data_IF_722515040499
#
_entry.id   IF_722515040499
#
_cell.length_a   1.000
_cell.length_b   1.000
_cell.length_c   1.000
_cell.angle_alpha   90.00
_cell.angle_beta   90.00
_cell.angle_gamma   90.00
#
_symmetry.space_group_name_H-M   'P 1'
#
loop_
_entity.id
_entity.type
_entity.pdbx_description
1 polymer ?
#
# COMPACT_ATOMS: atom_id res chain seq x y z
N UNK A 1 16.38 -36.25 17.02
CA UNK A 1 17.24 -36.20 15.51
C UNK A 1 15.67 -35.59 14.81
N UNK A 2 14.93 -36.53 14.67
CA UNK A 2 13.93 -36.50 13.54
C UNK A 2 12.96 -35.50 13.39
N UNK A 3 12.31 -34.80 14.72
CA UNK A 3 11.97 -33.70 14.81
C UNK A 3 12.58 -32.31 14.39
N UNK A 4 13.78 -32.20 14.90
CA UNK A 4 14.59 -31.44 14.84
C UNK A 4 14.94 -31.24 13.08
N UNK A 5 14.65 -32.39 12.35
CA UNK A 5 15.44 -32.36 10.79
C UNK A 5 14.26 -32.18 10.51
N UNK A 6 12.75 -32.16 10.97
CA UNK A 6 11.96 -32.40 10.30
C UNK A 6 11.30 -30.72 10.16
N UNK A 7 11.52 -30.23 11.50
CA UNK A 7 11.40 -28.29 11.75
C UNK A 7 11.95 -27.59 10.94
N UNK A 8 13.34 -28.50 10.29
CA UNK A 8 14.19 -27.14 9.60
C UNK A 8 13.84 -27.56 7.96
N UNK A 9 13.39 -28.71 7.27
CA UNK A 9 12.63 -28.73 6.23
C UNK A 9 11.67 -27.89 5.92
N UNK A 10 11.02 -28.03 6.74
CA UNK A 10 9.34 -27.27 6.89
C UNK A 10 9.91 -25.76 6.89
N UNK A 11 11.02 -25.41 7.52
CA UNK A 11 11.03 -24.22 7.13
C UNK A 11 11.71 -23.39 5.99
N UNK A 12 12.79 -24.55 5.63
CA UNK A 12 13.76 -24.41 4.40
C UNK A 12 12.56 -24.37 3.10
N UNK A 13 11.56 -25.10 3.45
CA UNK A 13 10.19 -24.94 2.58
C UNK A 13 9.91 -24.03 2.17
N UNK A 14 9.15 -23.38 3.17
CA UNK A 14 8.36 -22.29 3.40
C UNK A 14 9.59 -20.72 2.84
N UNK A 15 10.95 -20.47 2.96
CA UNK A 15 11.26 -19.19 2.78
C UNK A 15 11.57 -19.27 1.27
N UNK A 16 11.80 -20.61 0.47
CA UNK A 16 12.74 -21.39 -1.25
C UNK A 16 10.97 -20.55 -2.23
N UNK A 17 9.80 -20.14 -1.46
CA UNK A 17 8.39 -19.90 -2.10
C UNK A 17 8.21 -18.12 -2.32
N UNK A 18 9.18 -17.35 -1.92
CA UNK A 18 8.42 -16.11 -2.11
C UNK A 18 9.99 -15.33 -3.05
N UNK A 19 8.71 -14.63 -4.07
CA UNK A 19 9.96 -13.74 -4.86
C UNK A 19 8.65 -12.53 -5.52
N UNK A 20 9.58 -11.66 -5.55
CA UNK A 20 9.27 -9.94 -4.88
C UNK A 20 9.51 -8.97 -6.82
N UNK A 21 8.41 -8.49 -6.86
CA UNK A 21 8.48 -7.45 -7.21
C UNK A 21 7.45 -6.00 -7.37
N UNK A 22 7.96 -5.01 -6.43
CA UNK A 22 6.55 -3.69 -6.67
C UNK A 22 7.69 -2.58 -6.03
N UNK A 23 7.17 -1.06 -6.71
CA UNK A 23 7.48 0.04 -6.59
C UNK A 23 6.94 0.67 -5.38
N UNK A 24 7.60 1.37 -4.58
CA UNK A 24 7.04 2.07 -3.90
C UNK A 24 6.59 3.93 -4.49
N UNK A 25 5.10 4.19 -3.28
CA UNK A 25 4.88 5.30 -3.49
C UNK A 25 5.11 6.08 -2.75
N UNK A 26 6.08 7.16 -3.18
CA UNK A 26 6.58 8.22 -2.56
C UNK A 26 5.54 9.67 -2.41
N UNK A 27 4.39 9.47 -3.35
CA UNK A 27 3.60 10.78 -3.58
C UNK A 27 1.89 10.53 -2.67
N UNK A 28 1.92 11.35 -1.96
CA UNK A 28 0.14 11.79 -1.39
C UNK A 28 -0.23 13.09 -2.35
N UNK A 29 -1.40 12.44 -2.48
CA UNK A 29 -2.24 13.59 -3.19
C UNK A 29 -3.50 13.94 -2.12
N UNK A 30 -3.88 15.28 -1.85
CA UNK A 30 -4.49 15.61 -1.23
C UNK A 30 -5.88 16.50 -1.95
N UNK A 31 -6.72 16.33 -1.96
CA UNK A 31 -8.32 16.90 -2.50
C UNK A 31 -8.21 18.28 -2.17
N UNK A 32 -8.53 19.06 -3.06
CA UNK A 32 -9.03 20.52 -2.98
C UNK A 32 -10.58 20.44 -2.84
N UNK A 33 -11.17 21.73 -1.86
CA UNK A 33 -12.49 21.46 -2.51
C UNK A 33 -12.83 22.77 -3.55
N UNK A 34 -11.50 23.38 -4.31
CA UNK A 34 -11.81 24.56 -5.74
C UNK A 34 -10.31 24.95 -5.71
N UNK A 35 -10.21 25.45 -7.03
CA UNK A 35 -9.02 25.82 -7.47
C UNK A 35 -8.85 27.38 -6.96
N UNK A 36 -9.75 28.08 -6.30
CA UNK A 36 -9.31 29.29 -5.46
C UNK A 36 -8.93 28.83 -4.18
N UNK A 37 -8.77 27.48 -3.57
CA UNK A 37 -8.68 27.04 -2.30
C UNK A 37 -6.89 26.72 -2.88
N UNK A 38 -6.55 26.43 -4.47
CA UNK A 38 -5.17 25.96 -5.17
C UNK A 38 -4.04 27.39 -5.22
N UNK A 39 -5.41 28.67 -5.45
CA UNK A 39 -4.59 29.54 -5.69
C UNK A 39 -3.83 30.29 -4.31
N UNK A 40 -4.73 30.10 -3.40
CA UNK A 40 -4.40 30.31 -1.68
C UNK A 40 -3.64 30.12 -1.59
N UNK A 41 -3.34 28.41 -1.37
CA UNK A 41 -2.16 27.25 -0.96
C UNK A 41 -0.62 28.14 -1.73
N UNK A 42 -0.85 28.16 -2.96
CA UNK A 42 0.30 29.10 -3.66
C UNK A 42 0.45 29.94 -3.15
N UNK A 43 -0.58 31.04 -2.95
CA UNK A 43 -0.24 32.65 -2.33
C UNK A 43 0.39 33.27 -3.84
N UNK A 44 0.78 34.88 -3.24
CA UNK A 44 1.24 35.93 -4.00
C UNK A 44 2.71 34.85 -4.38
N UNK A 45 3.23 34.94 -5.52
CA UNK A 45 4.71 34.84 -5.65
C UNK A 45 4.97 33.50 -5.37
N UNK A 46 3.96 32.50 -4.81
CA UNK A 46 4.32 31.25 -4.76
C UNK A 46 5.19 31.76 -3.30
N UNK A 47 4.16 32.27 -2.19
CA UNK A 47 4.71 32.59 -0.80
C UNK A 47 4.29 32.11 0.29
N UNK A 48 3.02 31.50 -0.26
CA UNK A 48 2.90 30.32 0.85
C UNK A 48 2.84 29.11 0.91
N UNK A 49 2.84 28.59 -0.70
CA UNK A 49 3.96 27.14 -1.00
C UNK A 49 5.42 27.09 -0.46
N UNK A 50 6.16 27.77 -0.28
CA UNK A 50 7.15 27.55 -0.04
C UNK A 50 7.55 27.54 1.61
N UNK A 51 6.44 28.88 1.96
CA UNK A 51 6.53 28.42 3.54
C UNK A 51 6.20 26.96 3.92
N UNK A 52 4.85 26.54 3.55
CA UNK A 52 4.81 25.22 3.48
C UNK A 52 5.75 24.07 3.57
N UNK A 53 6.43 24.21 2.04
CA UNK A 53 7.56 23.71 2.03
C UNK A 53 8.40 23.54 2.82
N UNK A 54 9.22 25.05 3.06
CA UNK A 54 10.03 25.24 4.47
C UNK A 54 10.10 24.76 5.80
N UNK A 55 8.87 24.64 6.30
CA UNK A 55 8.15 24.35 7.76
C UNK A 55 8.07 22.26 7.70
N UNK A 56 7.94 22.13 6.46
CA UNK A 56 7.45 20.41 6.27
C UNK A 56 8.14 20.06 6.18
N UNK A 57 9.41 20.37 5.30
CA UNK A 57 10.25 19.57 4.46
C UNK A 57 10.19 18.78 3.46
N UNK A 58 8.91 18.61 2.55
CA UNK A 58 8.23 18.30 2.28
C UNK A 58 7.65 19.25 0.85
N UNK A 59 7.79 18.59 -0.30
CA UNK A 59 7.57 19.01 -1.95
C UNK A 59 6.31 19.01 -1.73
N UNK A 60 5.85 20.10 -2.76
CA UNK A 60 4.16 20.69 -2.66
C UNK A 60 4.20 20.51 -4.78
N UNK A 61 3.74 19.62 -5.51
CA UNK A 61 3.77 19.36 -7.14
C UNK A 61 2.53 19.91 -6.97
N UNK A 62 2.34 21.15 -7.46
CA UNK A 62 1.09 21.66 -8.36
C UNK A 62 1.19 21.45 -9.64
N UNK A 63 -0.01 20.79 -10.39
CA UNK A 63 0.51 20.47 -11.69
C UNK A 63 -0.78 20.83 -12.47
N UNK A 64 -1.30 20.59 -13.65
CA UNK A 64 -2.45 21.00 -13.95
C UNK A 64 -3.53 20.18 -13.59
N UNK A 65 -3.32 19.22 -13.02
CA UNK A 65 -4.77 18.58 -11.97
C UNK A 65 -5.11 18.91 -10.99
N UNK A 66 -6.64 19.11 -11.66
CA UNK A 66 -7.75 20.69 -10.85
C UNK A 66 -7.88 19.94 -10.05
N UNK A 67 -7.78 20.74 -8.73
CA UNK A 67 -8.72 20.10 -7.37
C UNK A 67 -7.40 19.30 -6.24
N UNK A 68 -6.28 19.36 -6.84
CA UNK A 68 -5.55 18.73 -5.86
C UNK A 68 -4.13 19.62 -5.86
N UNK A 69 -3.36 18.80 -4.97
CA UNK A 69 -2.00 18.83 -4.49
C UNK A 69 -1.19 17.69 -4.14
N UNK A 70 0.16 17.75 -4.60
CA UNK A 70 0.69 16.49 -4.57
C UNK A 70 1.92 16.71 -3.87
N UNK A 71 2.05 16.27 -2.49
CA UNK A 71 3.07 15.98 -1.57
C UNK A 71 4.17 14.99 -1.72
N UNK A 72 5.24 15.64 -2.22
CA UNK A 72 6.05 14.58 -2.85
C UNK A 72 7.06 14.43 -1.52
N UNK A 73 7.95 13.20 -1.03
CA UNK A 73 9.25 13.11 -0.44
C UNK A 73 8.97 11.93 0.57
N UNK A 74 10.51 11.04 0.82
CA UNK A 74 10.82 10.28 1.19
C UNK A 74 10.25 9.93 2.72
N UNK A 75 10.22 10.88 3.52
CA UNK A 75 9.50 10.46 4.82
C UNK A 75 8.44 11.04 4.85
N UNK A 76 8.03 9.79 5.25
CA UNK A 76 6.19 9.70 5.44
C UNK A 76 5.64 9.94 6.37
N UNK A 77 6.67 10.14 7.59
CA UNK A 77 6.23 11.00 9.16
C UNK A 77 5.80 12.51 8.95
N UNK A 78 6.94 12.67 7.66
CA UNK A 78 7.02 14.80 7.39
C UNK A 78 5.86 14.53 6.01
N UNK A 79 5.54 13.91 5.66
CA UNK A 79 4.70 13.99 3.95
C UNK A 79 3.21 13.68 4.90
N UNK A 80 3.00 12.81 6.51
CA UNK A 80 1.59 12.62 7.18
C UNK A 80 1.99 14.17 7.99
N UNK A 81 2.42 14.89 8.32
CA UNK A 81 2.43 16.20 8.74
C UNK A 81 1.85 17.25 8.43
N UNK A 82 2.36 17.55 6.28
CA UNK A 82 2.04 18.19 5.79
C UNK A 82 0.83 17.64 5.48
N UNK A 83 0.41 16.36 4.79
CA UNK A 83 -0.75 16.10 5.07
C UNK A 83 -1.92 16.65 5.72
N UNK A 84 -1.97 16.56 7.06
CA UNK A 84 -2.63 16.60 7.91
C UNK A 84 -2.73 18.43 8.35
N UNK A 85 -1.21 19.15 7.49
CA UNK A 85 -1.25 20.28 8.19
C UNK A 85 -2.12 21.41 7.06
N UNK A 86 -1.86 20.88 5.31
CA UNK A 86 -2.78 21.32 4.33
C UNK A 86 -3.84 21.41 4.72
N UNK A 87 -4.57 19.78 4.74
CA UNK A 87 -6.26 19.22 5.84
C UNK A 87 -6.40 20.50 6.57
N UNK A 88 -6.20 20.98 7.69
CA UNK A 88 -6.69 21.51 8.63
C UNK A 88 -6.75 23.37 8.43
N UNK A 89 -5.63 23.74 7.36
CA UNK A 89 -5.51 24.97 6.41
C UNK A 89 -6.71 24.94 5.62
N UNK A 90 -6.54 24.42 5.02
CA UNK A 90 -8.20 23.75 3.60
C UNK A 90 -9.39 24.07 4.83
N UNK A 91 -9.34 23.39 5.61
CA UNK A 91 -10.98 23.61 6.50
C UNK A 91 -10.86 24.93 7.15
N UNK A 92 -9.49 25.08 7.83
CA UNK A 92 -9.53 27.03 8.13
C UNK A 92 -9.82 28.43 7.44
N UNK A 93 -9.18 27.77 5.87
CA UNK A 93 -9.65 28.84 5.05
C UNK A 93 -8.86 30.09 5.19
N UNK A 94 -7.82 29.99 6.11
CA UNK A 94 -6.82 31.10 5.89
C UNK A 94 -5.43 30.50 5.67
N UNK A 95 -4.92 30.87 4.96
CA UNK A 95 -3.56 30.16 4.51
C UNK A 95 -2.21 31.60 4.06
N UNK A 96 -1.69 31.80 5.30
CA UNK A 96 -0.07 32.60 5.26
C UNK A 96 0.79 31.78 6.07
N UNK A 97 2.06 32.81 6.33
CA UNK A 97 2.90 32.12 6.80
C UNK A 97 2.99 31.34 8.23
N UNK A 98 2.61 32.67 9.27
CA UNK A 98 1.93 32.12 10.64
C UNK A 98 1.05 31.50 10.80
N UNK A 99 -0.15 30.78 10.28
CA UNK A 99 -1.08 30.38 10.15
C UNK A 99 -0.39 28.96 9.74
N UNK A 100 0.25 28.58 8.71
CA UNK A 100 1.03 27.35 7.95
C UNK A 100 2.00 27.24 9.40
N UNK A 101 2.65 27.90 9.97
CA UNK A 101 3.54 27.49 11.01
C UNK A 101 2.62 26.62 12.76
N UNK A 102 1.43 27.75 12.65
CA UNK A 102 0.57 26.78 13.71
C UNK A 102 -0.07 25.37 13.53
N UNK A 103 -0.80 25.28 11.99
CA UNK A 103 -1.31 24.46 11.82
C UNK A 103 0.07 23.10 11.51
N UNK A 104 0.92 23.89 11.60
CA UNK A 104 1.97 22.39 11.51
C UNK A 104 2.23 21.84 12.46
N UNK A 105 2.80 22.86 14.45
CA UNK A 105 2.76 22.25 15.09
C UNK A 105 1.52 21.35 15.89
N UNK A 106 0.37 21.96 15.66
CA UNK A 106 -0.69 21.07 16.04
C UNK A 106 -0.70 19.76 15.10
N UNK A 107 -0.36 19.56 14.12
CA UNK A 107 -0.13 18.47 13.28
C UNK A 107 0.82 17.69 13.71
N UNK A 108 1.98 18.19 14.04
CA UNK A 108 3.41 17.37 14.67
C UNK A 108 2.31 16.98 16.10
N UNK A 109 2.25 17.50 16.60
CA UNK A 109 1.71 16.79 17.70
C UNK A 109 1.04 15.57 18.09
N UNK A 110 -0.32 15.96 17.08
CA UNK A 110 -1.43 14.79 16.15
C UNK A 110 -0.68 13.39 15.73
N UNK A 111 0.01 13.40 15.27
CA UNK A 111 1.09 12.85 14.42
C UNK A 111 1.79 11.96 15.59
N UNK A 112 2.87 12.73 16.58
CA UNK A 112 3.14 12.17 17.43
C UNK A 112 2.70 11.21 18.03
N UNK A 113 1.17 11.57 18.54
CA UNK A 113 0.73 11.14 19.39
C UNK A 113 -0.26 9.58 18.55
N UNK A 114 -0.49 9.46 18.00
CA UNK A 114 -1.21 8.79 16.55
C UNK A 114 0.33 7.87 16.57
N UNK A 115 1.76 7.93 16.49
CA UNK A 115 2.92 7.16 16.41
C UNK A 115 3.24 6.34 17.80
N UNK A 116 2.54 7.07 18.88
CA UNK A 116 2.66 6.58 20.33
C UNK A 116 1.76 5.62 20.71
N UNK A 117 0.74 5.53 20.12
CA UNK A 117 -0.79 4.85 20.67
C UNK A 117 -0.27 3.65 19.09
N UNK A 118 -0.12 4.06 18.58
CA UNK A 118 -0.01 3.04 17.30
C UNK A 118 1.09 2.03 17.83
N UNK A 119 2.27 2.17 17.97
CA UNK A 119 3.75 1.41 18.76
C UNK A 119 2.72 0.87 19.74
N UNK A 120 2.61 1.18 21.02
CA UNK A 120 1.63 0.41 21.84
C UNK A 120 0.39 -0.66 21.94
N UNK A 121 -0.53 -0.42 20.91
CA UNK A 121 -1.39 -0.91 20.36
C UNK A 121 -0.79 -2.10 19.41
N UNK A 122 0.15 -1.95 18.94
CA UNK A 122 0.87 -3.34 18.15
C UNK A 122 1.75 -4.26 18.91
N UNK A 123 2.23 -3.89 19.81
CA UNK A 123 2.88 -4.26 21.20
C UNK A 123 1.89 -5.17 22.11
N UNK A 124 0.37 -4.78 22.34
CA UNK A 124 -0.59 -4.93 23.01
C UNK A 124 -1.43 -6.32 21.83
N UNK A 125 -1.66 -5.94 20.49
CA UNK A 125 -2.02 -7.19 20.05
C UNK A 125 -1.15 -8.20 19.62
N UNK A 126 0.15 -7.85 19.66
CA UNK A 126 1.24 -9.19 19.45
C UNK A 126 1.44 -9.91 20.96
N UNK A 127 0.97 -9.39 21.60
CA UNK A 127 0.71 -9.81 23.14
C UNK A 127 2.96 -9.67 23.28
N UNK A 128 3.21 -8.78 22.97
CA UNK A 128 4.57 -8.70 23.39
C UNK A 128 5.28 -7.49 24.26
N UNK A 129 5.31 -7.51 25.45
CA UNK A 129 5.38 -6.76 26.84
C UNK A 129 7.01 -6.63 26.97
N UNK A 130 7.02 -5.22 27.50
CA UNK A 130 7.85 -5.09 28.09
C UNK A 130 9.12 -4.34 27.14
N UNK A 131 8.89 -3.81 25.88
CA UNK A 131 9.63 -3.48 24.94
C UNK A 131 9.86 -1.64 25.77
N UNK A 132 10.84 -1.45 25.49
CA UNK A 132 11.61 0.18 25.78
C UNK A 132 10.78 0.96 25.28
N UNK A 133 10.32 2.20 26.21
CA UNK A 133 9.53 3.36 25.75
C UNK A 133 10.21 3.81 23.87
N UNK A 134 11.33 4.11 23.94
CA UNK A 134 11.82 4.85 22.89
C UNK A 134 12.05 3.90 21.74
N UNK A 135 11.85 2.31 21.95
CA UNK A 135 11.53 1.43 20.71
C UNK A 135 10.71 1.45 20.54
N UNK A 136 9.07 1.43 21.37
CA UNK A 136 7.74 1.41 21.07
C UNK A 136 7.88 2.91 20.37
N UNK A 137 8.17 3.58 20.27
CA UNK A 137 8.01 5.27 19.85
C UNK A 137 8.73 4.93 18.56
N UNK A 138 9.72 4.52 17.78
CA UNK A 138 10.65 3.98 16.65
C UNK A 138 9.35 2.93 16.10
N UNK A 139 8.96 1.89 16.98
CA UNK A 139 8.04 0.95 16.14
C UNK A 139 6.56 1.87 15.67
N UNK A 140 6.20 2.75 16.08
CA UNK A 140 4.99 3.35 16.06
C UNK A 140 5.33 4.21 14.68
N UNK A 141 6.60 4.70 14.36
CA UNK A 141 6.80 5.46 13.02
C UNK A 141 6.31 4.70 11.82
N UNK A 142 6.55 3.23 12.29
CA UNK A 142 6.67 2.39 10.79
C UNK A 142 5.00 2.34 10.54
N UNK A 143 3.97 3.23 11.07
CA UNK A 143 2.55 3.62 11.15
C UNK A 143 2.54 4.41 9.53
N UNK A 144 3.93 5.50 9.37
CA UNK A 144 3.72 5.84 8.43
C UNK A 144 4.45 5.77 7.11
N UNK A 145 5.36 4.90 7.78
CA UNK A 145 6.30 3.83 6.33
C UNK A 145 5.49 3.28 5.59
N UNK A 146 5.69 3.03 4.03
CA UNK A 146 4.96 2.36 3.32
C UNK A 146 6.23 1.64 2.61
N UNK A 147 6.67 0.14 2.49
CA UNK A 147 7.21 -0.62 1.50
C UNK A 147 6.91 -1.43 1.19
N UNK A 148 6.87 -1.87 -0.43
CA UNK A 148 6.77 -2.89 -1.40
C UNK A 148 5.20 -2.83 -1.25
N UNK A 149 4.69 -1.62 -0.84
CA UNK A 149 2.94 -1.37 -1.22
C UNK A 149 2.28 -1.77 -0.14
N UNK A 150 3.07 -2.16 1.17
CA UNK A 150 2.02 -2.24 2.48
C UNK A 150 2.80 -1.24 3.34
N UNK A 151 1.88 -1.45 4.61
CA UNK A 151 2.60 -0.77 5.73
C UNK A 151 3.01 -1.30 6.56
N UNK A 152 4.63 -1.14 7.11
CA UNK A 152 5.56 -1.56 7.90
C UNK A 152 5.08 -2.05 9.15
N UNK A 153 4.50 -1.08 9.37
CA UNK A 153 3.76 -1.82 11.07
C UNK A 153 2.89 -2.69 10.84
N UNK A 154 2.19 -2.50 10.24
CA UNK A 154 1.06 -3.88 9.75
C UNK A 154 1.85 -5.09 9.56
N UNK A 155 2.56 -4.88 8.75
CA UNK A 155 3.65 -6.27 8.16
C UNK A 155 3.94 -6.41 9.15
N UNK A 156 4.87 -5.97 10.27
CA UNK A 156 5.58 -6.41 11.40
C UNK A 156 4.70 -6.99 12.86
N UNK A 157 3.50 -6.49 12.73
CA UNK A 157 2.53 -6.93 13.34
C UNK A 157 2.12 -8.45 13.39
N UNK A 158 2.02 -8.89 11.61
CA UNK A 158 1.56 -9.51 10.93
C UNK A 158 3.01 -11.13 11.18
N UNK A 159 4.11 -10.39 10.92
CA UNK A 159 5.49 -11.18 11.00
C UNK A 159 4.92 -11.58 12.43
N UNK A 160 5.18 -10.69 13.60
CA UNK A 160 4.81 -11.52 14.72
C UNK A 160 4.43 -12.58 15.28
N UNK A 161 2.83 -12.19 14.56
CA UNK A 161 1.90 -13.59 14.73
C UNK A 161 1.65 -14.83 14.45
N UNK A 162 2.36 -14.70 12.97
CA UNK A 162 3.07 -15.88 11.85
C UNK A 162 4.12 -16.40 12.91
N UNK A 163 5.22 -15.90 12.86
CA UNK A 163 6.38 -16.41 13.67
C UNK A 163 6.00 -17.04 14.83
N UNK A 164 5.26 -16.49 15.30
CA UNK A 164 4.59 -17.02 16.72
C UNK A 164 3.67 -17.94 16.60
N UNK A 165 2.92 -18.41 15.51
CA UNK A 165 2.15 -19.40 15.19
C UNK A 165 2.94 -20.23 14.96
N UNK A 166 3.91 -20.17 14.22
CA UNK A 166 5.10 -21.43 13.23
C UNK A 166 5.90 -21.87 14.60
N UNK A 167 6.07 -21.22 15.72
CA UNK A 167 6.87 -21.58 17.10
C UNK A 167 6.17 -22.40 18.10
N UNK A 168 4.92 -21.94 17.78
CA UNK A 168 4.24 -22.53 18.63
C UNK A 168 3.90 -24.46 18.45
N UNK A 169 3.75 -24.39 16.74
CA UNK A 169 3.47 -25.76 16.02
C UNK A 169 5.12 -26.41 15.94
N UNK A 170 5.79 -25.61 15.84
CA UNK A 170 7.55 -26.38 16.07
C UNK A 170 8.15 -26.38 17.89
N UNK A 171 7.54 -26.25 18.08
CA UNK A 171 7.85 -26.04 19.70
C UNK A 171 9.19 -25.05 20.06
N UNK A 172 8.96 -24.05 19.58
CA UNK A 172 9.89 -23.07 19.85
C UNK A 172 9.77 -22.01 20.74
N UNK A 173 10.64 -20.93 20.90
CA UNK A 173 10.07 -20.37 21.59
C UNK A 173 9.22 -19.08 20.97
N UNK A 174 8.19 -19.32 21.53
CA UNK A 174 7.07 -18.02 20.76
C UNK A 174 7.21 -17.16 21.32
N UNK A 175 7.90 -16.22 22.61
CA UNK A 175 7.93 -14.71 22.74
C UNK A 175 9.30 -14.37 22.32
N UNK A 176 9.99 -15.18 21.73
CA UNK A 176 11.25 -14.60 21.16
C UNK A 176 11.03 -14.40 19.12
N UNK A 177 10.33 -15.12 19.17
CA UNK A 177 9.97 -15.04 17.92
C UNK A 177 9.13 -14.30 17.12
N UNK A 178 8.09 -13.96 18.56
CA UNK A 178 6.88 -12.74 18.34
C UNK A 178 7.88 -11.50 18.38
N UNK A 179 8.56 -11.44 19.55
CA UNK A 179 9.19 -10.23 19.36
C UNK A 179 10.20 -10.01 18.49
N UNK A 180 10.99 -10.80 18.04
CA UNK A 180 11.98 -10.47 17.03
C UNK A 180 10.95 -10.30 15.80
N UNK A 181 9.69 -10.96 15.83
CA UNK A 181 9.00 -10.62 14.26
C UNK A 181 8.77 -9.51 14.45
N UNK A 182 8.19 -8.00 15.13
CA UNK A 182 7.74 -7.17 15.55
C UNK A 182 8.49 -6.27 15.51
N UNK A 183 9.67 -6.65 16.06
CA UNK A 183 10.61 -5.69 15.90
C UNK A 183 11.79 -5.86 14.51
N UNK A 184 11.61 -6.76 13.74
CA UNK A 184 12.42 -7.09 12.44
C UNK A 184 13.66 -6.02 11.85
N UNK A 185 11.96 -5.01 11.75
CA UNK A 185 12.55 -3.83 10.47
C UNK A 185 11.81 -2.67 11.18
N UNK A 186 12.48 -2.11 12.53
CA UNK A 186 12.00 -0.93 12.99
C UNK A 186 13.32 0.05 12.99
N UNK A 187 14.41 -0.67 11.58
CA UNK A 187 15.29 0.36 11.04
C UNK A 187 14.96 0.78 10.35
N UNK A 188 13.74 0.57 9.36
CA UNK A 188 13.14 1.30 8.46
C UNK A 188 12.09 2.64 8.57
N UNK A 189 12.70 2.74 10.39
CA UNK A 189 11.93 3.94 10.67
C UNK A 189 12.80 5.04 11.11
N UNK A 190 14.76 4.49 10.88
CA UNK A 190 15.73 5.76 10.90
C UNK A 190 16.21 5.24 9.53
N UNK A 191 16.28 4.81 8.92
CA UNK A 191 17.32 4.49 7.68
C UNK A 191 17.72 5.49 6.96
N UNK A 192 17.00 6.78 6.56
CA UNK A 192 17.33 7.59 6.18
C UNK A 192 18.30 8.36 6.93
N UNK A 193 18.47 8.13 8.06
CA UNK A 193 19.34 8.93 9.04
C UNK A 193 20.72 8.22 10.03
N UNK A 194 20.55 6.34 9.18
CA UNK A 194 21.95 6.02 9.83
C UNK A 194 22.55 4.96 8.69
N UNK A 195 23.51 5.26 7.89
CA UNK A 195 24.16 4.24 7.30
C UNK A 195 24.07 2.88 7.59
N UNK A 196 23.62 2.03 6.89
CA UNK A 196 23.45 0.69 6.87
C UNK A 196 22.20 -0.22 6.35
N UNK A 197 22.38 -1.65 6.57
CA UNK A 197 20.73 -2.29 6.02
C UNK A 197 19.61 -2.01 7.22
N UNK A 198 18.48 -2.33 6.96
CA UNK A 198 17.85 -1.77 7.74
C UNK A 198 17.70 -2.61 8.94
N UNK A 199 18.50 -4.26 7.91
CA UNK A 199 18.24 -5.31 9.31
C UNK A 199 19.61 -5.14 10.60
N UNK A 200 20.89 -4.73 9.86
CA UNK A 200 21.65 -3.58 10.76
C UNK A 200 21.40 -2.38 11.83
N UNK A 201 20.39 -2.16 11.23
CA UNK A 201 20.76 -0.89 12.19
C UNK A 201 19.01 -1.34 13.07
N UNK A 202 18.12 -2.00 13.05
CA UNK A 202 17.42 -3.06 13.30
C UNK A 202 17.58 -3.66 14.90
N UNK A 203 19.04 -4.38 14.05
CA UNK A 203 19.95 -4.81 15.22
C UNK A 203 20.38 -4.35 16.38
N UNK A 204 20.82 -2.58 15.58
CA UNK A 204 21.66 -2.14 16.57
C UNK A 204 21.05 -1.03 17.24
N UNK A 205 19.78 -1.30 17.04
CA UNK A 205 18.61 -0.48 17.77
C UNK A 205 18.59 -1.53 18.99
N UNK A 206 17.80 -2.15 18.46
CA UNK A 206 17.16 -3.78 19.73
C UNK A 206 18.17 -4.17 20.80
N UNK A 207 19.81 -3.87 20.21
CA UNK A 207 20.99 -4.11 21.16
C UNK A 207 21.54 -2.94 21.89
N UNK A 208 20.88 -1.43 21.38
CA UNK A 208 21.03 -0.22 21.99
C UNK A 208 19.64 -0.31 23.49
N UNK A 209 18.62 -0.91 23.15
CA UNK A 209 17.29 -1.19 24.24
C UNK A 209 17.81 -2.58 25.07
N UNK A 210 18.64 -2.83 25.14
CA UNK A 210 18.93 -3.89 25.88
C UNK A 210 18.05 -5.32 25.29
N UNK A 211 17.89 -5.60 24.49
CA UNK A 211 17.01 -6.69 23.69
C UNK A 211 17.52 -8.32 24.26
N UNK A 212 16.96 -9.31 24.34
CA UNK A 212 18.06 -10.39 24.52
C UNK A 212 18.76 -10.51 23.34
N UNK A 213 19.87 -11.46 23.64
CA UNK A 213 20.91 -11.80 22.15
C UNK A 213 20.16 -12.32 21.40
N UNK A 214 19.02 -13.48 21.64
CA UNK A 214 18.04 -13.98 20.91
C UNK A 214 17.16 -13.53 19.66
N UNK A 215 17.21 -12.42 20.40
CA UNK A 215 16.19 -11.70 19.97
C UNK A 215 17.09 -10.49 18.66
N UNK A 216 17.77 -10.03 19.30
CA UNK A 216 18.72 -9.19 18.56
C UNK A 216 19.63 -10.43 17.22
N UNK A 217 19.62 -11.39 17.74
CA UNK A 217 20.13 -12.06 16.29
C UNK A 217 18.96 -12.81 15.10
N UNK A 218 17.98 -12.87 15.72
CA UNK A 218 16.62 -13.16 14.92
C UNK A 218 16.53 -11.99 13.87
N UNK A 219 16.53 -10.91 14.58
CA UNK A 219 16.33 -9.82 13.95
C UNK A 219 17.23 -9.32 13.23
N UNK A 220 18.84 -9.76 13.09
CA UNK A 220 19.84 -9.02 12.35
C UNK A 220 19.99 -10.25 11.04
N UNK A 221 19.65 -11.79 11.36
CA UNK A 221 19.56 -12.68 10.56
C UNK A 221 18.74 -12.97 9.21
N UNK A 222 17.55 -11.87 9.68
CA UNK A 222 16.10 -12.11 8.80
C UNK A 222 16.24 -12.32 7.78
N UNK A 223 17.47 -11.19 6.40
CA UNK A 223 17.76 -10.89 5.87
C UNK A 223 18.76 -11.62 4.62
N UNK A 224 19.32 -12.47 5.66
CA UNK A 224 20.62 -13.72 5.63
C UNK A 224 21.82 -13.07 5.33
N UNK A 225 21.88 -11.99 6.02
CA UNK A 225 22.85 -11.33 6.12
C UNK A 225 23.79 -11.75 6.77
N UNK A 226 23.51 -12.85 7.54
CA UNK A 226 23.64 -13.86 8.84
C UNK A 226 23.38 -14.86 8.82
N UNK A 227 23.96 -16.11 8.87
CA UNK A 227 23.72 -17.39 9.10
C UNK A 227 22.61 -17.59 10.62
N UNK A 228 21.52 -18.04 10.28
CA UNK A 228 20.16 -17.98 11.21
C UNK A 228 20.84 -19.40 12.21
N UNK A 229 21.00 -19.15 13.67
CA UNK A 229 21.73 -20.10 14.06
C UNK A 229 20.53 -20.47 14.82
N UNK A 230 19.30 -20.10 15.07
CA UNK A 230 18.50 -20.34 16.09
C UNK A 230 17.12 -21.14 15.29
N UNK A 231 16.08 -21.86 16.06
CA UNK A 231 14.81 -22.02 15.06
C UNK A 231 14.20 -20.59 14.43
N UNK A 232 14.16 -19.77 16.13
CA UNK A 232 13.36 -18.26 15.41
C UNK A 232 13.83 -17.53 14.19
N UNK A 233 15.42 -17.49 14.73
CA UNK A 233 15.31 -16.66 13.49
C UNK A 233 14.85 -17.17 12.13
N UNK A 234 14.96 -18.46 11.79
CA UNK A 234 14.15 -19.05 10.53
C UNK A 234 12.91 -18.98 10.45
N UNK A 235 12.22 -18.79 11.50
CA UNK A 235 10.86 -18.57 12.06
C UNK A 235 10.45 -17.33 11.30
N UNK A 236 11.44 -16.14 11.96
CA UNK A 236 11.25 -14.93 11.66
C UNK A 236 11.25 -14.58 9.94
N UNK A 237 12.14 -15.19 9.17
CA UNK A 237 12.78 -15.34 8.20
C UNK A 237 11.40 -15.90 7.20
N UNK A 238 11.10 -16.84 7.91
CA UNK A 238 9.83 -17.26 6.84
C UNK A 238 8.30 -16.86 7.25
N UNK A 239 8.06 -15.59 8.05
CA UNK A 239 7.32 -15.12 8.10
C UNK A 239 7.35 -13.95 7.54
N UNK A 240 8.21 -13.04 7.27
CA UNK A 240 8.94 -11.91 6.70
C UNK A 240 8.59 -12.38 5.30
N UNK A 241 9.09 -13.39 4.63
CA UNK A 241 8.84 -13.86 3.32
C UNK A 241 7.13 -14.24 3.09
N UNK A 242 6.48 -14.67 3.96
CA UNK A 242 5.09 -14.97 3.79
C UNK A 242 4.54 -14.26 3.44
N UNK A 243 4.71 -13.10 4.86
CA UNK A 243 3.88 -11.59 4.90
C UNK A 243 3.93 -10.67 3.52
N UNK A 244 5.63 -10.61 3.02
CA UNK A 244 5.81 -10.04 1.59
C UNK A 244 5.39 -10.56 0.41
N UNK A 245 4.85 -11.81 0.60
CA UNK A 245 4.93 -12.36 -0.64
C UNK A 245 3.16 -12.76 -1.02
N UNK A 246 2.35 -11.93 -0.15
CA UNK A 246 0.64 -12.61 -0.01
C UNK A 246 0.28 -11.22 -1.54
N UNK A 247 -0.54 -12.02 -2.38
CA UNK A 247 -0.86 -11.60 -3.10
C UNK A 247 -2.50 -11.07 -2.75
N UNK A 248 -2.31 -9.55 -2.69
CA UNK A 248 -3.78 -8.56 -2.09
C UNK A 248 -3.18 -7.46 -1.20
N UNK A 249 -1.55 -7.46 -0.86
CA UNK A 249 -1.12 -5.89 -0.34
C UNK A 249 -1.22 -5.57 -1.45
N UNK A 250 -1.95 -5.91 -3.13
CA UNK A 250 -2.01 -5.39 -4.64
C UNK A 250 -2.77 -4.43 -4.48
N UNK A 251 -2.31 -3.00 -5.18
CA UNK A 251 -3.18 -2.06 -6.07
C UNK A 251 -2.26 -2.89 -6.96
N UNK A 252 -3.22 -4.08 -7.73
CA UNK A 252 -2.88 -4.14 -9.25
C UNK A 252 -3.05 -3.01 -9.33
N UNK A 253 -1.55 -2.55 -10.60
CA UNK A 253 -1.72 -1.22 -10.73
C UNK A 253 -3.01 -0.38 -11.94
N UNK A 254 -3.64 0.48 -11.07
CA UNK A 254 -4.92 0.73 -11.61
C UNK A 254 -4.63 0.79 -13.07
N UNK A 255 -3.54 1.17 -13.92
CA UNK A 255 -2.56 1.22 -15.08
C UNK A 255 -3.47 -0.15 -15.75
N UNK A 256 -2.81 -1.16 -15.19
CA UNK A 256 -2.92 -2.64 -15.68
C UNK A 256 -4.44 -3.07 -15.39
N UNK A 257 -5.25 -2.80 -14.74
CA UNK A 257 -6.78 -2.26 -14.62
C UNK A 257 -7.25 -1.74 -15.85
N UNK A 258 -6.78 -1.05 -16.27
CA UNK A 258 -7.29 0.14 -16.96
C UNK A 258 -7.22 -0.23 -17.97
N UNK A 259 -5.68 -0.75 -18.54
CA UNK A 259 -5.03 -1.56 -19.75
C UNK A 259 -6.50 -2.87 -20.26
N UNK A 260 -6.79 -3.44 -18.84
CA UNK A 260 -7.37 -4.44 -19.31
C UNK A 260 -8.64 -3.97 -19.57
N UNK A 261 -9.25 -3.26 -18.77
CA UNK A 261 -10.56 -2.84 -19.10
C UNK A 261 -10.82 -2.38 -20.58
N UNK A 262 -9.74 -1.61 -21.04
CA UNK A 262 -9.10 -0.84 -22.62
C UNK A 262 -9.27 -2.11 -23.38
N UNK A 263 -8.64 -3.24 -23.05
CA UNK A 263 -8.37 -3.99 -23.95
C UNK A 263 -9.58 -4.95 -24.26
N UNK A 264 -10.41 -5.02 -23.12
CA UNK A 264 -11.75 -6.27 -23.34
C UNK A 264 -12.60 -4.80 -24.25
N UNK A 265 -12.47 -3.57 -24.31
CA UNK A 265 -13.28 -2.40 -24.88
C UNK A 265 -13.00 -2.16 -26.02
N UNK A 266 -12.06 -2.37 -26.38
CA UNK A 266 -10.97 -2.60 -28.07
C UNK A 266 -11.66 -4.09 -28.78
N UNK A 267 -11.59 -5.16 -27.94
CA UNK A 267 -12.26 -6.35 -28.50
C UNK A 267 -13.29 -6.18 -29.60
N UNK A 268 -14.15 -5.96 -28.27
CA UNK A 268 -15.54 -5.22 -29.08
C UNK A 268 -16.28 -4.54 -29.82
N UNK A 269 -14.88 -2.95 -29.79
CA UNK A 269 -15.05 -2.09 -30.68
C UNK A 269 -14.57 -2.72 -32.15
N UNK A 270 -13.95 -3.50 -32.43
CA UNK A 270 -13.49 -4.29 -33.39
C UNK A 270 -14.73 -4.54 -34.47
N UNK A 271 -15.60 -5.07 -33.88
CA UNK A 271 -16.54 -5.44 -34.42
C UNK A 271 -17.96 -5.17 -35.31
N UNK A 272 -18.37 -5.26 -36.43
CA UNK A 272 -18.87 -4.03 -37.50
C UNK A 272 -20.39 -4.05 -36.81
N UNK A 273 -20.85 -2.76 -36.53
CA UNK A 273 -21.90 -2.52 -36.40
C UNK A 273 -22.30 -2.00 -34.78
N UNK A 274 -21.34 -2.30 -33.66
CA UNK A 274 -20.78 -1.84 -32.74
C UNK A 274 -20.23 -0.16 -32.89
N UNK A 275 -21.88 0.66 -31.66
CA UNK A 275 -20.84 2.20 -31.77
C UNK A 275 -20.40 2.32 -30.41
N UNK A 276 -20.94 1.76 -29.47
CA UNK A 276 -19.85 1.74 -28.34
C UNK A 276 -19.87 0.57 -27.61
N UNK A 277 -18.93 0.58 -26.39
CA UNK A 277 -18.65 -0.31 -25.61
C UNK A 277 -18.28 0.00 -24.30
N UNK A 278 -18.60 -0.80 -23.11
CA UNK A 278 -18.16 -0.51 -22.06
C UNK A 278 -17.95 -1.71 -20.90
N UNK A 279 -16.98 -1.99 -20.57
CA UNK A 279 -16.52 -2.76 -19.32
C UNK A 279 -17.09 -2.90 -17.86
N UNK A 280 -17.87 -3.35 -17.42
CA UNK A 280 -18.39 -3.22 -16.27
C UNK A 280 -18.01 -4.42 -15.02
N UNK A 281 -18.65 -4.33 -14.03
CA UNK A 281 -18.62 -4.48 -12.76
C UNK A 281 -17.00 -5.44 -12.86
N UNK A 282 -15.97 -4.87 -12.75
CA UNK A 282 -14.52 -5.04 -12.79
C UNK A 282 -14.60 -5.84 -13.51
N UNK A 283 -14.51 -5.52 -14.91
CA UNK A 283 -14.47 -6.40 -16.13
C UNK A 283 -14.99 -7.52 -16.48
N UNK A 284 -16.17 -7.78 -15.77
CA UNK A 284 -17.12 -9.43 -15.41
C UNK A 284 -17.85 -9.17 -16.40
N UNK A 285 -18.18 -8.07 -16.92
CA UNK A 285 -19.83 -7.39 -18.07
C UNK A 285 -18.93 -6.86 -18.70
N UNK A 286 -19.67 -6.97 -20.00
CA UNK A 286 -18.77 -6.09 -21.38
C UNK A 286 -20.77 -5.40 -21.46
N UNK A 287 -20.56 -4.44 -21.93
CA UNK A 287 -22.26 -4.13 -22.76
C UNK A 287 -21.46 -3.33 -23.72
N UNK A 288 -22.44 -3.98 -25.13
CA UNK A 288 -22.25 -3.46 -26.34
C UNK A 288 -23.50 -2.63 -27.15
N UNK A 289 -23.13 -1.66 -27.25
CA UNK A 289 -24.23 -0.83 -27.93
C UNK A 289 -24.15 -0.64 -29.39
N UNK A 290 -24.96 -1.21 -30.10
CA UNK A 290 -24.88 -1.19 -31.80
C UNK A 290 -25.78 -0.28 -32.43
N UNK A 291 -25.45 0.10 -33.53
CA UNK A 291 -26.37 0.56 -34.14
C UNK A 291 -27.75 -0.16 -34.80
N UNK A 292 -28.72 0.12 -34.96
CA UNK A 292 -30.06 -0.37 -35.40
C UNK A 292 -30.37 -0.45 -36.42
N UNK A 293 -29.97 0.37 -37.10
CA UNK A 293 -29.78 0.54 -38.63
C UNK A 293 -28.83 -0.77 -39.40
N UNK A 294 -27.54 -0.99 -38.29
CA UNK A 294 -26.09 -2.18 -39.26
C UNK A 294 -26.66 -3.56 -38.59
N UNK A 295 -27.44 -3.95 -37.44
CA UNK A 295 -27.33 -5.20 -36.53
C UNK A 295 -28.58 -5.53 -36.63
N UNK A 296 -29.14 -6.48 -36.83
CA UNK A 296 -30.44 -7.19 -36.72
C UNK A 296 -30.38 -8.02 -35.69
N UNK A 297 -32.17 -8.59 -35.18
CA UNK A 297 -32.05 -8.91 -33.56
C UNK A 297 -31.29 -10.39 -33.84
N UNK A 298 -31.12 -10.92 -34.92
CA UNK A 298 -30.62 -12.15 -35.23
C UNK A 298 -28.70 -11.97 -34.91
N UNK A 299 -28.79 -10.75 -35.77
CA UNK A 299 -27.23 -10.22 -35.12
C UNK A 299 -26.81 -10.04 -34.12
N UNK A 300 -27.54 -9.51 -33.04
CA UNK A 300 -27.38 -8.57 -31.74
C UNK A 300 -26.54 -10.36 -30.92
N UNK A 301 -27.27 -11.03 -31.21
CA UNK A 301 -27.28 -12.37 -31.05
C UNK A 301 -25.56 -13.38 -31.12
N UNK A 302 -25.35 -13.11 -32.80
CA UNK A 302 -24.36 -13.62 -33.09
C UNK A 302 -22.89 -12.61 -32.52
N UNK A 303 -23.53 -11.78 -32.42
CA UNK A 303 -22.40 -10.86 -31.85
C UNK A 303 -22.01 -10.89 -30.65
N UNK A 304 -22.58 -10.68 -29.70
CA UNK A 304 -22.78 -11.41 -28.36
C UNK A 304 -21.73 -12.71 -28.34
N UNK A 305 -22.25 -13.15 -28.99
CA UNK A 305 -21.62 -14.79 -29.21
C UNK A 305 -19.91 -14.50 -29.83
N UNK A 306 -20.13 -13.98 -30.92
CA UNK A 306 -18.56 -13.66 -31.38
C UNK A 306 -17.46 -13.22 -30.10
N UNK A 307 -18.30 -11.46 -29.61
CA UNK A 307 -17.34 -10.99 -28.63
C UNK A 307 -16.41 -11.78 -27.75
N UNK A 308 -17.64 -12.39 -27.03
CA UNK A 308 -17.45 -13.36 -25.86
C UNK A 308 -16.81 -14.58 -26.21
N UNK A 309 -16.38 -15.16 -27.67
CA UNK A 309 -15.37 -16.00 -27.86
C UNK A 309 -14.33 -15.58 -27.98
N UNK A 310 -14.04 -14.20 -28.90
CA UNK A 310 -12.69 -13.25 -28.93
C UNK A 310 -11.59 -13.15 -27.78
N UNK A 311 -13.12 -12.66 -26.79
CA UNK A 311 -12.60 -12.69 -25.32
C UNK A 311 -11.74 -13.54 -24.68
N UNK A 312 -12.34 -15.25 -24.85
CA UNK A 312 -12.05 -16.24 -24.21
C UNK A 312 -10.54 -16.55 -25.08
N UNK A 313 -10.39 -16.33 -26.50
CA UNK A 313 -9.21 -16.56 -27.20
C UNK A 313 -7.75 -15.73 -26.52
N UNK A 314 -8.15 -14.36 -26.54
CA UNK A 314 -7.22 -13.33 -26.56
C UNK A 314 -7.04 -12.90 -25.08
N UNK A 315 -7.62 -12.93 -24.17
CA UNK A 315 -7.80 -12.54 -22.72
C UNK A 315 -7.66 -13.70 -21.97
N UNK A 316 -6.32 -14.10 -20.98
CA UNK A 316 -6.50 -14.97 -20.02
C UNK A 316 -7.20 -14.48 -18.93
N UNK A 317 -8.36 -14.73 -18.80
CA UNK A 317 -8.92 -14.17 -17.46
C UNK A 317 -9.71 -15.42 -16.83
N UNK A 318 -9.46 -14.93 -14.79
CA UNK A 318 -9.54 -15.74 -14.15
C UNK A 318 -11.71 -15.72 -14.05
N UNK A 319 -12.88 -16.77 -14.79
CA UNK A 319 -13.88 -16.29 -14.34
C UNK A 319 -14.94 -16.10 -15.77
N UNK A 320 -16.08 -16.50 -15.52
CA UNK A 320 -17.03 -15.48 -16.48
C UNK A 320 -17.09 -14.36 -16.72
N UNK A 321 -17.07 -13.96 -17.89
CA UNK A 321 -17.26 -12.53 -18.69
C UNK A 321 -18.38 -12.52 -19.35
N UNK A 322 -19.55 -11.69 -18.88
CA UNK A 322 -20.68 -11.65 -19.36
C UNK A 322 -21.04 -10.51 -20.38
N UNK A 323 -21.05 -11.24 -21.80
CA UNK A 323 -21.23 -10.27 -22.78
C UNK A 323 -22.87 -10.04 -23.12
N UNK A 324 -23.20 -8.71 -23.01
CA UNK A 324 -24.87 -7.81 -23.06
C UNK A 324 -24.59 -7.27 -24.72
N UNK A 325 -25.43 -7.75 -25.39
CA UNK A 325 -25.33 -6.94 -26.49
C UNK A 325 -26.55 -5.68 -26.88
N UNK A 326 -26.85 -4.58 -26.55
CA UNK A 326 -27.85 -3.62 -26.39
C UNK A 326 -28.36 -3.13 -28.08
N UNK A 327 -29.28 -3.37 -28.78
CA UNK A 327 -29.77 -2.75 -29.67
C UNK A 327 -30.96 -1.84 -28.95
N UNK A 328 -30.70 -0.49 -28.95
CA UNK A 328 -32.38 0.64 -28.44
C UNK A 328 -32.33 1.83 -29.76
N UNK A 329 -33.65 1.52 -30.20
CA UNK A 329 -33.90 2.77 -30.76
C UNK A 329 -35.07 3.83 -30.30
N UNK A 330 -34.94 4.93 -30.24
CA UNK A 330 -35.33 5.91 -29.09
C UNK A 330 -36.34 6.86 -30.42
N UNK A 331 -37.53 6.90 -30.64
CA UNK A 331 -38.41 8.04 -30.93
C UNK A 331 -39.32 8.78 -30.09
N UNK A 332 -39.11 10.03 -29.98
CA UNK A 332 -39.77 11.09 -29.19
C UNK A 332 -40.72 12.47 -29.93
N UNK A 333 -41.49 12.06 -29.24
CA UNK A 333 -42.57 13.01 -29.90
C UNK A 333 -43.41 14.00 -28.74
N UNK A 334 -43.82 15.02 -29.27
CA UNK A 334 -44.16 16.16 -28.21
C UNK A 334 -45.49 16.35 -28.77
N UNK A 335 -46.34 16.21 -27.91
CA UNK A 335 -47.93 16.33 -28.17
C UNK A 335 -47.62 17.92 -27.67
N UNK A 336 -48.73 18.91 -28.37
CA UNK A 336 -49.74 19.65 -27.90
C UNK A 336 -50.82 19.64 -27.32
#
# INVERSE_FOLDING_TARGET
EADRRARNILSLSIQRTAANHVAETTVTVVPLPSDDMKGRIIGREGRNIRALEAVTGIDCIIDDTPEAVVLSGFDGVRREIARLTLTKLIADGRIHPARIEEMFEQSRAEVEAAMEEAGEQACFDTNVHGVAPELVKVLGRLKFRTSYGQNVLNHSVEVAHLAGLMAAELGANIKIAKRAGLLHDVGKAVDHEVEGSHADISQQLARKYRESQSVVHAIHAHHQDVEPQTIEAVLVQAADAVSAARPGARRESLENYIKRLEALEEIAEKHKGVEKCYAMQAGREVRVMVKPAEVNDNGTALLAREIAKEIEEQLDYPGQIRVTVIRESRATELAK
#
